data_IF_737584265266
#
_entry.id   IF_737584265266
#
_cell.length_a   1.000
_cell.length_b   1.000
_cell.length_c   1.000
_cell.angle_alpha   90.00
_cell.angle_beta   90.00
_cell.angle_gamma   90.00
#
_symmetry.space_group_name_H-M   'P 1'
#
loop_
_entity.id
_entity.type
_entity.pdbx_description
1 polymer ?
#
# COMPACT_ATOMS: atom_id res chain seq x y z
N UNK A 1 -20.25 -5.82 17.57
CA UNK A 1 -20.70 -7.00 16.86
C UNK A 1 -19.99 -5.73 15.24
N UNK A 2 -18.79 -6.70 14.75
CA UNK A 2 -18.83 -5.57 13.41
C UNK A 2 -19.86 -5.94 12.62
N UNK A 3 -20.48 -5.08 11.79
CA UNK A 3 -21.25 -5.13 10.43
C UNK A 3 -20.50 -4.92 8.98
N UNK A 4 -20.25 -5.63 8.95
CA UNK A 4 -19.79 -5.54 6.89
C UNK A 4 -20.69 -4.86 6.55
N UNK A 5 -19.37 -3.80 5.67
CA UNK A 5 -20.75 -2.47 4.79
C UNK A 5 -19.98 -2.87 3.63
N UNK A 6 -20.51 -2.98 2.78
CA UNK A 6 -20.21 -2.52 1.08
C UNK A 6 -20.09 -1.24 1.34
N UNK A 7 -18.54 -0.25 0.81
CA UNK A 7 -18.99 0.72 0.76
C UNK A 7 -18.73 1.10 -1.09
N UNK A 8 -19.44 2.06 -1.37
CA UNK A 8 -19.69 2.86 -2.63
C UNK A 8 -17.94 4.11 -2.74
N UNK A 9 -17.70 4.30 -3.53
CA UNK A 9 -16.45 5.12 -4.22
C UNK A 9 -17.26 6.75 -3.48
N UNK A 10 -18.29 7.02 -2.91
CA UNK A 10 -18.93 7.87 -2.94
C UNK A 10 -19.36 8.10 -0.87
N UNK A 11 -18.44 7.16 -0.37
CA UNK A 11 -18.63 6.76 1.20
C UNK A 11 -17.56 7.65 1.77
N UNK A 12 -17.24 8.65 2.33
CA UNK A 12 -16.54 9.62 2.99
C UNK A 12 -15.72 9.12 4.49
N UNK A 13 -16.87 7.93 4.76
CA UNK A 13 -16.37 7.50 6.32
C UNK A 13 -15.10 6.34 6.11
N UNK A 14 -14.22 6.86 7.30
CA UNK A 14 -13.11 5.94 7.68
C UNK A 14 -13.50 5.11 8.60
N UNK A 15 -12.72 3.72 9.13
CA UNK A 15 -13.09 2.56 9.69
C UNK A 15 -11.70 2.20 10.08
N UNK A 16 -11.67 2.21 11.75
CA UNK A 16 -10.78 1.03 11.94
C UNK A 16 -10.10 -0.06 11.39
N UNK A 17 -11.17 -0.84 10.93
CA UNK A 17 -10.54 -2.06 10.41
C UNK A 17 -11.52 -2.28 8.69
N UNK A 18 -10.66 -1.97 7.22
CA UNK A 18 -11.63 -2.21 6.33
C UNK A 18 -10.65 -3.77 5.94
N UNK A 19 -11.76 -3.93 5.30
CA UNK A 19 -11.36 -5.76 4.11
C UNK A 19 -11.99 -5.85 3.24
N UNK A 20 -11.10 -6.13 2.36
CA UNK A 20 -11.00 -5.73 0.77
C UNK A 20 -10.85 -6.80 0.25
N UNK A 21 -12.31 -7.48 -0.63
CA UNK A 21 -11.64 -8.45 -1.85
C UNK A 21 -11.54 -7.58 -2.99
N UNK A 22 -10.78 -7.47 -3.70
CA UNK A 22 -10.54 -6.63 -5.00
C UNK A 22 -10.77 -7.57 -5.84
N UNK A 23 -11.89 -6.91 -6.69
CA UNK A 23 -12.13 -7.81 -7.62
C UNK A 23 -11.46 -8.66 -8.89
N UNK A 24 -11.68 -9.67 -9.01
CA UNK A 24 -10.88 -10.82 -9.62
C UNK A 24 -11.87 -10.73 -10.68
N UNK A 25 -10.81 -11.17 -12.01
CA UNK A 25 -11.74 -11.01 -13.61
C UNK A 25 -10.92 -12.18 -14.04
N UNK A 26 -11.25 -14.02 -14.17
CA UNK A 26 -10.28 -14.84 -14.76
C UNK A 26 -9.84 -15.06 -16.21
N UNK A 27 -10.95 -14.13 -16.98
CA UNK A 27 -10.96 -14.55 -18.39
C UNK A 27 -10.12 -13.11 -19.20
N UNK A 28 -9.84 -12.31 -18.90
CA UNK A 28 -9.88 -11.61 -19.91
C UNK A 28 -8.27 -10.62 -19.81
N UNK A 29 -7.40 -10.83 -18.93
CA UNK A 29 -6.15 -10.72 -18.82
C UNK A 29 -4.81 -11.35 -19.06
N UNK A 30 -5.31 -12.46 -20.44
CA UNK A 30 -3.99 -13.51 -20.18
C UNK A 30 -2.95 -12.73 -20.89
N UNK A 31 -2.81 -11.58 -21.55
CA UNK A 31 -1.87 -10.78 -22.47
C UNK A 31 -1.20 -9.54 -21.61
N UNK A 32 -0.07 -9.47 -21.99
CA UNK A 32 0.88 -8.55 -21.13
C UNK A 32 0.43 -7.36 -20.73
N UNK A 33 -0.31 -6.75 -21.51
CA UNK A 33 -1.36 -5.43 -21.18
C UNK A 33 -2.31 -5.54 -20.36
N UNK A 34 -3.09 -7.07 -20.75
CA UNK A 34 -4.01 -7.51 -19.76
C UNK A 34 -3.74 -7.34 -17.76
N UNK A 35 -2.39 -8.09 -17.86
CA UNK A 35 -1.58 -8.19 -16.44
C UNK A 35 -1.63 -7.07 -16.18
N UNK A 36 -1.25 -5.91 -16.39
CA UNK A 36 -0.88 -4.56 -16.21
C UNK A 36 -2.15 -3.79 -16.04
N UNK A 37 -3.28 -4.08 -16.37
CA UNK A 37 -5.03 -3.65 -16.32
C UNK A 37 -5.10 -4.16 -15.05
N UNK A 38 -5.04 -5.71 -14.84
CA UNK A 38 -5.12 -6.26 -13.66
C UNK A 38 -4.87 -5.50 -12.30
N UNK A 39 -3.41 -5.54 -12.56
CA UNK A 39 -2.35 -4.91 -11.47
C UNK A 39 -2.29 -3.40 -11.17
N UNK A 40 -3.06 -2.44 -12.36
CA UNK A 40 -3.49 -1.06 -11.88
C UNK A 40 -4.87 -1.04 -11.35
N UNK A 41 -5.44 -2.02 -11.68
CA UNK A 41 -7.19 -1.95 -10.75
C UNK A 41 -6.63 -2.40 -9.47
N UNK A 42 -5.76 -3.43 -8.94
CA UNK A 42 -5.79 -4.34 -7.87
C UNK A 42 -5.14 -2.75 -6.73
N UNK A 43 -3.68 -2.29 -7.73
CA UNK A 43 -3.36 -0.96 -6.49
C UNK A 43 -4.43 -0.02 -6.47
N UNK A 44 -5.16 0.22 -7.29
CA UNK A 44 -6.21 1.66 -7.09
C UNK A 44 -7.01 0.96 -6.17
N UNK A 45 -8.21 0.41 -6.45
CA UNK A 45 -9.13 -0.43 -5.58
C UNK A 45 -8.20 -0.41 -3.93
N UNK A 46 -6.54 -0.98 -3.72
CA UNK A 46 -6.18 -1.27 -2.31
C UNK A 46 -5.52 -0.09 -1.65
N UNK A 47 -5.76 0.99 -2.50
CA UNK A 47 -5.33 2.18 -2.30
C UNK A 47 -6.04 2.75 -1.26
N UNK A 48 -7.35 2.53 -2.20
CA UNK A 48 -8.88 3.20 -1.68
C UNK A 48 -9.35 2.78 -0.61
N UNK A 49 -9.38 1.16 -0.63
CA UNK A 49 -9.02 0.90 1.07
C UNK A 49 -8.31 1.16 2.34
N UNK A 50 -6.89 1.35 1.50
CA UNK A 50 -6.02 2.01 2.61
C UNK A 50 -6.50 3.49 2.97
N UNK A 51 -7.15 4.20 2.16
CA UNK A 51 -7.39 5.91 2.01
C UNK A 51 -8.51 6.09 3.24
N UNK A 52 -9.36 4.94 3.30
CA UNK A 52 -10.31 4.36 4.37
C UNK A 52 -10.43 3.85 5.81
N UNK A 53 -8.84 3.26 5.48
CA UNK A 53 -8.35 2.90 6.88
C UNK A 53 -8.02 4.13 7.92
N UNK A 54 -8.54 4.15 8.74
CA UNK A 54 -7.87 5.51 9.96
C UNK A 54 -6.29 5.21 10.06
N UNK A 55 -6.07 6.53 10.70
CA UNK A 55 -3.97 6.30 10.69
C UNK A 55 -4.29 5.41 11.82
N UNK A 56 -3.61 4.41 11.82
CA UNK A 56 -3.37 3.14 12.83
C UNK A 56 -4.08 1.94 13.14
N UNK A 57 -5.13 2.17 11.52
CA UNK A 57 -6.20 0.97 11.39
C UNK A 57 -5.69 0.36 10.82
N UNK A 58 -6.10 -1.14 10.39
CA UNK A 58 -5.89 -2.46 9.85
C UNK A 58 -6.77 -2.22 8.23
N UNK A 59 -5.99 -2.76 7.14
CA UNK A 59 -6.25 -3.40 5.85
C UNK A 59 -6.33 -4.68 5.92
N UNK A 60 -7.66 -5.01 5.49
CA UNK A 60 -6.97 -6.48 5.13
C UNK A 60 -7.49 -6.68 3.55
N UNK A 61 -6.82 -7.19 2.74
CA UNK A 61 -6.83 -7.10 1.12
C UNK A 61 -6.59 -8.21 0.75
N UNK A 62 -7.23 -9.04 -0.24
CA UNK A 62 -7.06 -9.72 -1.56
C UNK A 62 -6.96 -9.26 -2.19
N UNK A 63 -5.37 -9.35 -2.86
CA UNK A 63 -4.98 -9.45 -3.98
C UNK A 63 -4.62 -9.63 -5.33
N UNK A 64 -4.44 -9.84 -6.22
CA UNK A 64 -3.31 -10.82 -7.48
C UNK A 64 -1.64 -10.87 -6.92
N UNK A 65 -1.25 -11.41 -7.01
CA UNK A 65 0.36 -11.87 -6.52
C UNK A 65 0.98 -10.84 -7.14
N UNK A 66 0.69 -10.32 -8.46
CA UNK A 66 0.99 -9.48 -8.95
C UNK A 66 1.91 -8.30 -8.08
N UNK A 67 0.58 -7.56 -7.22
CA UNK A 67 1.08 -6.58 -6.26
C UNK A 67 2.19 -6.61 -5.85
N UNK A 68 2.66 -7.52 -5.10
CA UNK A 68 4.18 -8.08 -4.99
C UNK A 68 5.19 -8.93 -5.49
N UNK A 69 4.85 -9.51 -6.81
CA UNK A 69 5.65 -9.92 -7.16
C UNK A 69 5.81 -8.82 -8.79
N UNK A 70 5.14 -7.35 -9.30
CA UNK A 70 5.79 -6.99 -10.18
C UNK A 70 6.89 -6.29 -9.98
N UNK A 71 7.88 -6.44 -10.83
CA UNK A 71 9.37 -5.91 -11.87
C UNK A 71 9.15 -4.65 -10.99
N UNK A 72 8.31 -4.00 -11.37
CA UNK A 72 8.52 -2.63 -11.17
C UNK A 72 8.43 -1.79 -9.44
N UNK A 73 8.95 -1.89 -8.79
CA UNK A 73 8.90 -1.21 -7.48
C UNK A 73 7.79 -0.48 -7.00
N UNK A 74 7.33 0.67 -7.76
CA UNK A 74 6.99 2.10 -7.93
C UNK A 74 5.83 1.76 -7.46
N UNK A 75 4.83 0.44 -7.09
CA UNK A 75 3.18 0.53 -6.11
C UNK A 75 3.76 0.18 -4.99
N UNK A 76 4.87 -0.76 -4.76
CA UNK A 76 5.50 -1.42 -3.23
C UNK A 76 5.96 -0.35 -2.57
N UNK A 77 6.72 0.46 -3.40
CA UNK A 77 7.65 1.80 -2.46
C UNK A 77 6.21 3.14 -1.97
N UNK A 78 4.85 3.29 -3.28
CA UNK A 78 4.18 3.76 -2.58
C UNK A 78 3.52 3.05 -1.39
N UNK A 79 3.08 1.86 -1.07
CA UNK A 79 2.61 1.07 -0.17
C UNK A 79 3.43 1.97 1.14
N UNK A 80 4.82 1.32 0.78
CA UNK A 80 5.70 1.46 1.93
C UNK A 80 5.36 2.33 2.34
N UNK A 81 5.28 4.13 1.37
CA UNK A 81 5.50 5.16 1.83
C UNK A 81 3.58 5.54 2.14
N UNK A 82 2.46 4.83 2.83
CA UNK A 82 1.76 4.86 3.22
C UNK A 82 1.35 4.32 4.30
N UNK A 83 1.80 2.95 4.46
CA UNK A 83 1.91 1.92 5.34
C UNK A 83 2.32 0.84 5.85
N UNK A 84 2.59 0.52 7.04
CA UNK A 84 3.54 -0.76 7.45
C UNK A 84 2.60 -2.25 6.81
N UNK A 85 3.68 -3.23 6.27
CA UNK A 85 2.89 -4.70 6.05
C UNK A 85 3.75 -5.07 7.35
N UNK A 86 2.35 -5.76 7.54
CA UNK A 86 2.19 -6.64 8.85
C UNK A 86 2.91 -7.41 8.36
N UNK A 87 2.25 -8.32 7.00
CA UNK A 87 2.18 -9.43 6.72
C UNK A 87 1.36 -9.70 5.79
N UNK A 88 2.14 -10.62 4.63
CA UNK A 88 1.54 -11.00 3.42
C UNK A 88 1.10 -12.73 3.68
N UNK A 89 0.54 -13.53 3.32
CA UNK A 89 -0.18 -14.71 3.03
C UNK A 89 -0.49 -14.89 1.17
N UNK A 90 0.90 -15.74 1.12
CA UNK A 90 0.14 -16.65 -0.64
C UNK A 90 -0.83 -18.00 -0.48
N UNK A 91 -1.60 -17.51 -1.22
CA UNK A 91 -2.68 -18.67 -1.02
C UNK A 91 -2.41 -19.29 -2.64
N UNK A 92 -3.16 -20.61 -2.34
CA UNK A 92 -2.60 -21.74 -3.42
C UNK A 92 -3.37 -21.32 -4.64
N UNK A 93 -3.16 -21.30 -5.66
CA UNK A 93 -3.80 -20.92 -7.03
C UNK A 93 -6.06 -21.52 -7.08
N UNK A 94 -5.78 -22.37 -6.57
CA UNK A 94 -7.72 -22.95 -6.06
C UNK A 94 -8.41 -22.24 -4.95
N UNK A 95 -7.72 -21.45 -4.55
CA UNK A 95 -8.19 -21.05 -2.94
C UNK A 95 -9.76 -20.33 -3.41
N UNK A 96 -9.70 -19.74 -4.25
CA UNK A 96 -11.06 -19.09 -4.65
C UNK A 96 -11.92 -19.35 -6.10
N UNK A 97 -11.01 -20.39 -6.77
CA UNK A 97 -11.79 -21.22 -8.02
C UNK A 97 -11.26 -22.57 -8.05
N UNK A 98 -11.96 -23.31 -6.74
CA UNK A 98 -11.67 -24.97 -7.06
C UNK A 98 -12.15 -25.54 -7.83
N UNK A 99 -12.73 -24.56 -8.62
CA UNK A 99 -13.84 -25.31 -10.16
C UNK A 99 -12.75 -25.40 -11.04
N UNK A 100 -11.46 -24.50 -11.07
CA UNK A 100 -10.31 -24.08 -12.34
C UNK A 100 -9.21 -25.13 -11.86
N UNK A 101 -8.72 -25.52 -12.71
CA UNK A 101 -7.46 -26.76 -13.21
C UNK A 101 -6.57 -25.12 -12.67
N UNK A 102 -5.00 -25.69 -11.72
CA UNK A 102 -3.83 -24.74 -11.72
C UNK A 102 -3.55 -24.19 -12.91
N UNK A 103 -3.33 -25.38 -14.06
CA UNK A 103 -2.97 -24.62 -15.01
C UNK A 103 -3.99 -22.90 -15.29
N UNK A 104 -5.32 -22.86 -14.99
CA UNK A 104 -5.84 -21.69 -15.23
C UNK A 104 -6.14 -20.51 -14.26
N UNK A 105 -6.12 -21.66 -12.93
CA UNK A 105 -6.32 -20.53 -11.67
C UNK A 105 -4.85 -19.77 -11.34
N UNK A 106 -4.69 -18.75 -10.81
CA UNK A 106 -3.72 -18.17 -10.38
C UNK A 106 -3.72 -17.89 -8.85
N UNK A 107 -2.67 -17.73 -7.98
CA UNK A 107 -2.29 -17.06 -6.83
C UNK A 107 -3.08 -15.97 -6.63
N UNK A 108 -3.20 -15.68 -5.15
CA UNK A 108 -3.59 -13.92 -4.75
C UNK A 108 -2.98 -13.97 -3.41
N UNK A 109 -2.43 -13.20 -2.87
CA UNK A 109 -1.97 -12.49 -1.60
C UNK A 109 -2.80 -11.79 -0.81
N UNK A 110 -3.04 -12.46 0.36
CA UNK A 110 -3.66 -11.85 1.54
C UNK A 110 -2.94 -10.79 2.36
N UNK A 111 -3.28 -9.65 2.27
CA UNK A 111 -2.11 -8.88 2.53
C UNK A 111 -2.72 -7.98 4.14
N UNK A 112 -2.05 -8.13 4.89
CA UNK A 112 -2.12 -6.76 6.51
C UNK A 112 -1.61 -5.99 6.37
N UNK A 113 -2.26 -4.63 6.42
CA UNK A 113 -1.45 -3.37 6.05
C UNK A 113 -1.97 -2.70 7.71
N UNK A 114 -1.07 -1.96 7.95
CA UNK A 114 -1.16 -1.00 9.01
C UNK A 114 -0.98 0.46 8.61
N UNK A 115 -2.17 1.07 8.63
CA UNK A 115 -2.00 2.84 7.99
C UNK A 115 -1.50 3.51 9.44
N UNK A 116 -0.06 3.86 8.52
CA UNK A 116 0.86 4.62 9.84
C UNK A 116 0.45 5.94 10.50
N UNK A 117 0.31 6.24 10.99
CA UNK A 117 0.17 7.57 12.16
C UNK A 117 0.87 8.60 11.94
N UNK A 118 0.72 10.31 11.50
CA UNK A 118 1.54 10.75 11.22
C UNK A 118 2.80 10.76 12.11
N UNK A 119 3.97 10.76 11.44
CA UNK A 119 5.10 11.43 11.39
C UNK A 119 5.91 9.86 12.24
N UNK A 120 5.12 8.43 11.92
CA UNK A 120 5.81 7.33 11.72
C UNK A 120 6.29 7.20 10.82
N UNK A 121 7.87 6.30 11.51
CA UNK A 121 8.29 6.10 10.00
C UNK A 121 8.26 4.95 9.51
N UNK A 122 8.52 4.28 8.31
CA UNK A 122 8.16 3.03 7.65
C UNK A 122 8.89 2.07 8.57
N UNK A 123 8.79 1.08 8.61
CA UNK A 123 8.94 -0.10 9.48
C UNK A 123 9.72 -0.67 8.90
N UNK A 124 9.42 -1.80 7.26
CA UNK A 124 9.96 -2.45 7.00
C UNK A 124 9.98 -2.84 5.09
N UNK A 125 11.09 -2.26 4.32
CA UNK A 125 10.99 -2.87 3.55
C UNK A 125 11.34 -3.64 2.98
N UNK A 126 10.94 -4.76 3.42
CA UNK A 126 10.98 -6.59 2.76
C UNK A 126 10.17 -7.11 1.89
N UNK A 127 9.28 -6.39 1.56
CA UNK A 127 8.62 -6.85 0.39
C UNK A 127 9.24 -6.02 -0.85
N UNK A 128 10.06 -4.91 -0.86
CA UNK A 128 9.98 -3.93 -2.30
C UNK A 128 10.65 -4.90 -3.33
N UNK A 129 12.04 -5.40 -3.30
CA UNK A 129 12.50 -6.34 -4.03
C UNK A 129 11.61 -7.70 -4.61
N UNK A 130 11.98 -7.90 -5.70
CA UNK A 130 11.58 -9.59 -6.81
C UNK A 130 12.86 -9.76 -7.29
N UNK A 131 12.93 -10.93 -6.75
CA UNK A 131 14.15 -12.25 -6.97
C UNK A 131 14.05 -13.54 -7.80
N UNK A 132 15.13 -13.20 -9.12
CA UNK A 132 14.95 -15.02 -9.64
C UNK A 132 14.96 -15.99 -8.90
N UNK A 133 13.53 -16.83 -9.01
CA UNK A 133 13.68 -17.53 -7.58
C UNK A 133 13.76 -19.24 -8.48
N UNK A 134 14.37 -20.06 -8.07
CA UNK A 134 14.27 -21.52 -8.54
C UNK A 134 13.65 -22.17 -7.67
N UNK A 135 12.56 -22.96 -8.22
CA UNK A 135 10.76 -23.27 -8.21
C UNK A 135 10.84 -24.80 -8.55
N UNK A 136 9.93 -25.82 -8.24
CA UNK A 136 9.64 -27.15 -8.91
C UNK A 136 9.42 -27.00 -10.57
N UNK A 137 9.91 -27.46 -11.37
CA UNK A 137 9.32 -27.04 -12.69
C UNK A 137 9.92 -25.62 -13.49
N UNK A 138 10.96 -24.95 -13.01
CA UNK A 138 11.35 -23.95 -13.55
C UNK A 138 11.80 -22.53 -12.61
N UNK A 139 12.08 -21.27 -13.12
CA UNK A 139 12.71 -19.84 -12.81
C UNK A 139 11.18 -19.09 -12.70
N UNK A 140 10.93 -18.68 -11.77
CA UNK A 140 9.87 -17.31 -11.34
C UNK A 140 10.93 -16.33 -10.48
N UNK A 141 10.35 -15.06 -11.17
CA UNK A 141 10.15 -14.26 -10.00
C UNK A 141 9.12 -13.67 -9.14
N UNK A 142 9.85 -14.14 -8.17
CA UNK A 142 9.57 -14.19 -6.71
C UNK A 142 9.87 -13.25 -6.03
N UNK A 143 8.45 -12.35 -5.07
CA UNK A 143 8.84 -11.05 -4.30
C UNK A 143 9.96 -11.62 -3.04
N UNK A 144 10.83 -10.86 -2.30
CA UNK A 144 11.83 -11.45 -1.47
C UNK A 144 11.17 -11.57 -0.53
N UNK A 145 10.13 -11.20 0.19
CA UNK A 145 9.12 -11.14 0.92
C UNK A 145 8.50 -12.78 1.38
N UNK A 146 8.21 -13.50 0.16
CA UNK A 146 8.00 -15.19 0.61
C UNK A 146 9.29 -15.98 0.07
N UNK A 147 10.32 -15.33 0.06
CA UNK A 147 11.41 -16.20 -0.79
C UNK A 147 12.36 -16.04 0.22
N UNK A 148 13.16 -14.85 0.86
CA UNK A 148 13.93 -14.63 1.80
C UNK A 148 13.79 -14.62 3.54
N UNK A 149 12.43 -13.72 3.02
CA UNK A 149 12.06 -13.43 4.74
C UNK A 149 11.07 -13.76 5.34
N UNK A 150 10.09 -14.90 4.42
CA UNK A 150 8.87 -15.44 5.10
C UNK A 150 8.40 -16.25 4.19
N UNK A 151 9.39 -17.72 3.63
CA UNK A 151 8.45 -18.52 3.08
C UNK A 151 7.84 -19.48 3.42
N UNK A 152 7.46 -19.10 4.76
CA UNK A 152 6.55 -20.03 5.37
C UNK A 152 5.02 -19.39 5.42
N UNK A 153 5.22 -18.44 4.67
CA UNK A 153 3.72 -17.67 4.55
C UNK A 153 2.85 -17.75 3.11
N UNK A 154 3.51 -18.35 2.46
CA UNK A 154 3.29 -19.23 1.26
C UNK A 154 2.49 -20.71 1.96
N UNK A 155 0.73 -20.64 1.34
CA UNK A 155 -0.01 -21.60 1.92
C UNK A 155 -0.10 -22.61 1.04
N UNK A 156 0.87 -24.01 1.18
CA UNK A 156 0.94 -25.01 0.00
C UNK A 156 2.33 -24.80 -0.04
N UNK A 157 2.52 -26.01 -2.05
CA UNK A 157 3.63 -26.19 -2.61
C UNK A 157 4.30 -24.92 -3.66
N UNK A 158 5.20 -25.06 -3.65
CA UNK A 158 5.14 -23.22 -5.05
C UNK A 158 5.57 -24.55 -6.21
N UNK A 159 5.42 -23.66 -7.53
CA UNK A 159 6.00 -24.65 -8.77
C UNK A 159 5.85 -23.69 -9.66
N UNK A 160 5.99 -24.10 -11.03
CA UNK A 160 5.50 -23.48 -12.58
C UNK A 160 4.48 -24.03 -12.93
N UNK A 161 3.35 -23.41 -13.62
CA UNK A 161 2.86 -24.19 -14.63
C UNK A 161 2.99 -23.57 -16.08
N UNK A 162 3.06 -24.34 -16.96
CA UNK A 162 3.41 -23.77 -18.42
C UNK A 162 2.03 -23.69 -19.01
N UNK A 163 1.25 -23.02 -19.66
CA UNK A 163 0.10 -22.48 -20.52
C UNK A 163 0.42 -22.86 -21.76
N UNK A 164 0.55 -24.15 -22.27
CA UNK A 164 0.57 -24.51 -23.53
C UNK A 164 -0.16 -23.93 -24.52
N UNK A 165 -1.11 -22.89 -24.94
CA UNK A 165 -1.84 -22.44 -25.52
C UNK A 165 -0.87 -20.85 -25.44
N UNK A 166 -0.84 -20.30 -24.52
CA UNK A 166 0.18 -19.16 -24.59
C UNK A 166 1.87 -19.42 -24.95
N UNK A 167 2.44 -20.69 -24.62
CA UNK A 167 3.71 -20.83 -24.30
C UNK A 167 4.35 -20.17 -22.89
N UNK A 168 3.78 -19.52 -22.38
CA UNK A 168 3.54 -18.99 -21.05
C UNK A 168 3.74 -19.51 -19.55
N UNK A 169 5.16 -19.88 -18.92
CA UNK A 169 5.56 -20.33 -17.59
C UNK A 169 5.03 -19.44 -16.52
N UNK A 170 4.63 -19.44 -15.70
CA UNK A 170 3.95 -18.50 -14.51
C UNK A 170 4.06 -19.72 -13.85
N UNK A 171 4.57 -18.94 -12.56
CA UNK A 171 4.67 -19.30 -11.19
C UNK A 171 3.37 -19.69 -10.40
N UNK A 172 2.98 -20.75 -9.87
CA UNK A 172 1.81 -21.26 -9.11
C UNK A 172 1.89 -21.50 -7.51
N UNK A 173 0.91 -21.94 -7.00
CA UNK A 173 1.22 -22.35 -5.93
C UNK A 173 0.08 -23.72 -5.67
N UNK A 174 0.38 -24.71 -5.30
CA UNK A 174 -0.44 -25.84 -4.73
C UNK A 174 -1.02 -25.82 -3.62
N UNK A 175 -2.36 -26.49 -3.74
CA UNK A 175 -2.64 -26.83 -2.31
C UNK A 175 -1.98 -27.59 -0.98
N UNK A 176 -2.05 -27.29 0.10
CA UNK A 176 -1.28 -28.23 1.25
C UNK A 176 -1.83 -29.35 1.32
N UNK A 177 -1.01 -30.53 1.28
CA UNK A 177 -1.60 -31.71 1.78
C UNK A 177 -2.52 -32.08 3.17
N UNK A 178 -2.23 -30.44 3.93
CA UNK A 178 -2.55 -30.30 5.52
C UNK A 178 -4.16 -29.20 4.97
N UNK A 179 -5.09 -29.51 5.74
CA UNK A 179 -6.23 -28.74 5.46
C UNK A 179 -6.17 -27.17 5.62
N UNK A 180 -6.85 -26.54 4.20
CA UNK A 180 -6.19 -25.21 3.81
C UNK A 180 -6.69 -24.04 5.54
N UNK A 181 -7.73 -24.18 5.93
CA UNK A 181 -7.80 -23.11 7.09
C UNK A 181 -7.21 -23.46 7.87
N UNK A 182 -6.96 -24.79 8.30
CA UNK A 182 -5.32 -24.90 9.54
C UNK A 182 -4.10 -24.29 9.50
N UNK A 183 -3.56 -24.31 8.00
CA UNK A 183 -2.43 -23.76 7.25
C UNK A 183 -2.46 -22.33 7.61
N UNK A 184 -3.44 -21.97 6.69
CA UNK A 184 -3.71 -20.50 6.59
C UNK A 184 -3.75 -19.92 8.21
N UNK A 185 -4.71 -20.26 9.21
CA UNK A 185 -5.04 -20.34 10.56
C UNK A 185 -3.42 -20.19 11.97
N UNK A 186 -2.44 -21.05 10.98
CA UNK A 186 -1.30 -20.96 11.62
C UNK A 186 0.00 -19.74 11.18
N UNK A 187 -0.60 -20.00 9.71
CA UNK A 187 -0.01 -18.36 9.13
C UNK A 187 -0.29 -16.75 9.58
N UNK A 188 -1.38 -16.63 9.65
CA UNK A 188 -2.22 -15.49 10.29
C UNK A 188 -1.53 -15.41 11.48
N UNK A 189 -1.49 -16.46 12.62
CA UNK A 189 -1.22 -16.26 14.25
C UNK A 189 0.45 -16.38 13.69
N UNK A 190 1.43 -16.32 13.26
CA UNK A 190 2.71 -15.89 13.13
C UNK A 190 2.96 -14.54 12.93
N UNK A 191 1.85 -14.04 11.77
CA UNK A 191 2.00 -13.03 11.75
C UNK A 191 1.30 -11.87 12.74
N UNK A 192 0.22 -12.37 13.76
CA UNK A 192 -0.21 -11.51 14.35
C UNK A 192 0.75 -11.33 15.51
N UNK A 193 1.55 -12.74 15.69
CA UNK A 193 2.71 -12.85 16.62
C UNK A 193 3.82 -11.51 16.56
N UNK A 194 4.34 -11.89 15.33
CA UNK A 194 5.31 -11.02 14.79
C UNK A 194 4.71 -8.97 15.33
N UNK A 195 3.68 -8.90 14.25
CA UNK A 195 3.43 -7.73 14.45
C UNK A 195 3.12 -7.31 16.11
N UNK A 196 2.57 -8.36 17.17
CA UNK A 196 2.40 -8.06 18.64
C UNK A 196 3.97 -7.57 19.27
N UNK A 197 4.99 -8.27 18.54
CA UNK A 197 6.09 -8.38 19.18
C UNK A 197 6.70 -7.10 18.67
N UNK A 198 6.58 -6.33 17.60
CA UNK A 198 7.15 -4.97 16.58
C UNK A 198 6.67 -4.00 17.62
N UNK A 199 5.28 -3.85 18.13
CA UNK A 199 4.38 -2.89 18.77
C UNK A 199 3.60 -2.50 16.94
N UNK A 200 3.36 -3.59 16.38
CA UNK A 200 2.60 -3.07 14.80
C UNK A 200 1.38 -2.82 15.26
N UNK A 201 1.14 -2.83 15.90
CA UNK A 201 -0.57 -3.30 16.61
C UNK A 201 -1.79 -2.13 15.92
N UNK A 202 -2.77 -2.32 15.85
CA UNK A 202 -4.20 -1.75 15.62
C UNK A 202 -4.22 -0.59 16.71
N UNK A 203 -4.50 1.17 16.68
CA UNK A 203 -5.06 1.69 17.27
C UNK A 203 -6.14 2.44 16.81
N UNK A 204 -7.23 2.02 17.34
CA UNK A 204 -8.44 3.03 17.48
C UNK A 204 -8.26 4.24 17.01
N UNK A 205 -9.59 4.61 16.29
CA UNK A 205 -9.86 6.39 16.18
C UNK A 205 -10.35 6.87 17.23
N UNK A 206 -10.94 6.25 18.10
CA UNK A 206 -11.30 6.67 19.40
C UNK A 206 -9.96 6.61 20.53
N UNK A 207 -8.86 6.45 20.10
CA UNK A 207 -7.29 6.62 20.88
C UNK A 207 -6.56 7.97 20.33
N UNK A 208 -6.80 8.86 21.45
CA UNK A 208 -5.88 10.23 21.35
C UNK A 208 -4.88 9.83 22.19
N UNK A 209 -3.22 9.57 21.33
CA UNK A 209 -1.84 9.56 22.23
C UNK A 209 -2.06 10.17 23.03
N UNK A 210 -1.30 10.16 24.35
CA UNK A 210 -1.03 11.00 25.78
C UNK A 210 -0.70 11.95 25.37
N UNK A 211 -0.51 13.60 24.91
CA UNK A 211 -0.26 14.44 24.14
C UNK A 211 1.10 14.47 23.62
N UNK A 212 1.56 13.99 22.54
CA UNK A 212 2.68 14.14 22.02
C UNK A 212 3.21 15.37 22.39
N UNK A 213 4.46 15.66 23.29
CA UNK A 213 4.73 16.91 24.14
C UNK A 213 5.71 17.53 22.53
N UNK A 214 4.62 18.43 22.35
CA UNK A 214 4.67 19.24 21.81
C UNK A 214 5.73 19.90 22.39
N UNK A 215 6.71 20.66 22.13
CA UNK A 215 7.55 21.68 22.89
C UNK A 215 6.78 23.09 22.99
N UNK A 216 6.71 23.65 23.95
CA UNK A 216 5.47 24.97 24.24
C UNK A 216 6.19 25.84 22.85
N UNK A 217 5.61 26.08 21.95
CA UNK A 217 5.17 27.02 20.86
C UNK A 217 5.92 28.24 21.14
N UNK A 218 6.66 29.09 22.13
CA UNK A 218 7.20 29.82 22.75
C UNK A 218 8.40 30.31 22.61
N UNK A 219 9.11 30.23 21.04
CA UNK A 219 10.05 31.11 21.15
C UNK A 219 10.48 31.05 19.41
N UNK A 220 9.41 30.95 18.50
CA UNK A 220 10.12 31.31 17.17
C UNK A 220 9.44 32.90 17.25
N UNK A 221 10.92 33.81 16.78
CA UNK A 221 10.67 35.09 16.41
C UNK A 221 9.96 36.02 15.50
N UNK A 222 8.83 36.24 15.77
CA UNK A 222 7.94 36.81 14.82
C UNK A 222 9.25 37.63 13.62
N UNK A 223 9.04 37.44 12.52
CA UNK A 223 10.25 38.24 11.78
C UNK A 223 9.04 39.70 11.43
N UNK A 224 9.52 40.64 12.12
CA UNK A 224 9.12 41.90 12.12
C UNK A 224 9.19 42.48 10.43
N UNK A 225 7.72 43.13 10.10
CA UNK A 225 7.15 43.53 8.82
C UNK A 225 8.58 45.13 9.04
N UNK A 226 9.40 45.11 8.13
CA UNK A 226 9.56 46.73 8.83
C UNK A 226 9.07 47.76 7.96
N UNK A 227 8.31 48.01 8.12
CA UNK A 227 7.55 49.96 8.08
C UNK A 227 8.64 50.22 7.59
N UNK A 228 8.78 51.04 6.57
CA UNK A 228 9.59 52.10 6.23
C UNK A 228 8.54 53.60 6.67
N UNK A 229 9.13 54.09 7.99
CA UNK A 229 8.78 55.60 8.11
C UNK A 229 9.79 56.70 7.14
N UNK A 230 9.51 57.74 7.34
CA UNK A 230 9.04 58.96 6.51
C UNK A 230 10.29 59.36 6.34
N UNK A 231 11.09 60.18 5.23
CA UNK A 231 12.18 61.05 5.65
C UNK A 231 11.51 62.81 4.91
N UNK A 232 11.51 63.62 5.72
CA UNK A 232 11.81 65.09 4.94
C UNK A 232 13.06 65.47 5.49
N UNK A 233 13.52 66.63 4.99
CA UNK A 233 13.50 68.28 4.93
C UNK A 233 13.37 68.73 3.70
N UNK A 234 12.46 70.22 4.04
CA UNK A 234 12.07 71.39 3.56
C UNK A 234 13.78 72.46 3.47
N UNK A 235 14.75 72.97 2.58
CA UNK A 235 13.41 74.06 1.96
C UNK A 235 13.99 74.39 0.73
N UNK A 236 14.12 75.32 -0.43
CA UNK A 236 13.79 76.43 -0.42
C UNK A 236 13.22 76.82 -2.24
N UNK A 237 12.34 77.59 -2.15
CA UNK A 237 11.82 78.37 -3.18
C UNK A 237 12.71 79.26 -4.52
N UNK A 238 12.22 79.15 -5.22
CA UNK A 238 12.51 80.32 -6.87
C UNK A 238 11.41 80.00 -8.39
N UNK A 239 9.65 80.67 -7.74
CA UNK A 239 9.81 81.75 -8.62
C UNK A 239 9.67 81.93 -10.12
N UNK A 240 8.69 81.52 -11.12
CA UNK A 240 9.02 82.62 -12.19
C UNK A 240 8.84 82.02 -13.31
N UNK A 241 8.12 82.32 -14.85
CA UNK A 241 6.89 81.52 -15.35
C UNK A 241 6.96 81.14 -16.72
N UNK A 242 6.07 80.66 -17.26
CA UNK A 242 5.52 80.64 -19.00
C UNK A 242 6.03 80.06 -20.04
N UNK A 243 5.46 79.16 -20.65
CA UNK A 243 5.06 78.87 -22.16
C UNK A 243 4.46 77.53 -22.51
N UNK A 244 3.39 77.54 -22.70
CA UNK A 244 2.90 76.55 -24.29
C UNK A 244 3.39 77.55 -25.44
N UNK A 245 3.02 77.07 -26.75
CA UNK A 245 2.57 76.17 -27.22
C UNK A 245 3.57 75.41 -28.47
N UNK A 246 3.38 74.43 -28.93
CA UNK A 246 3.05 74.36 -29.97
C UNK A 246 2.81 72.59 -30.83
N UNK A 247 1.66 72.40 -31.76
CA UNK A 247 1.72 71.44 -32.56
C UNK A 247 1.60 69.92 -32.15
#
# INVERSE_FOLDING_TARGET
MLRPRSFSDDDPAMHDVVIANVLWSDLHYRSVYGRARLLQIHAQYLLSAIGRTFPGGITAAVVTRQVLDDPEPAFRELLLDNCDLLGAVRLPATAFRPDLAPEVAAPSDLLLLRRRLPGELANSARFLDVTPTTVPGGVAHVNEYFVNFFPEHVVGTTGVVTDADLELTRYTVHGADEPFDVVLHHVLSRIVRHSLAEGLTAVSASWHPPEARLAPEADRPVRAQAAKGPSSPTTTRRTGPTDAPDL
#
